data_IF_435049788864
#
_entry.id   IF_435049788864
#
_cell.length_a   1.000
_cell.length_b   1.000
_cell.length_c   1.000
_cell.angle_alpha   90.00
_cell.angle_beta   90.00
_cell.angle_gamma   90.00
#
_symmetry.space_group_name_H-M   'P 1'
#
loop_
_entity.id
_entity.type
_entity.pdbx_description
1 polymer ?
#
# COMPACT_ATOMS: atom_id res chain seq x y z
N UNK A 1 67.51 -41.05 57.64
CA UNK A 1 68.49 -40.69 56.45
C UNK A 1 67.67 -41.21 55.65
N UNK A 2 67.01 -40.60 54.76
CA UNK A 2 66.46 -41.24 53.68
C UNK A 2 67.28 -41.13 52.13
N UNK A 3 68.20 -42.02 51.74
CA UNK A 3 69.14 -42.08 50.45
C UNK A 3 68.24 -42.29 49.67
N UNK A 4 68.58 -41.24 48.50
CA UNK A 4 67.74 -41.23 47.09
C UNK A 4 68.03 -42.28 45.77
N UNK A 5 66.93 -42.64 45.78
CA UNK A 5 67.11 -43.87 44.60
C UNK A 5 67.45 -43.33 43.52
N UNK A 6 68.41 -43.77 42.52
CA UNK A 6 69.04 -43.58 41.13
C UNK A 6 68.14 -43.41 40.12
N UNK A 7 68.48 -42.38 39.22
CA UNK A 7 67.77 -41.94 38.19
C UNK A 7 67.20 -42.68 36.90
N UNK A 8 68.27 -43.67 36.86
CA UNK A 8 68.09 -44.87 35.95
C UNK A 8 66.84 -45.47 35.64
N UNK A 9 65.89 -44.94 36.26
CA UNK A 9 64.54 -45.95 36.05
C UNK A 9 63.48 -45.07 35.32
N UNK A 10 63.72 -44.31 34.94
CA UNK A 10 62.66 -43.55 33.82
C UNK A 10 63.36 -43.58 32.35
N UNK A 11 62.02 -44.45 31.84
CA UNK A 11 62.03 -45.27 31.04
C UNK A 11 62.53 -45.87 29.78
N UNK A 12 63.01 -47.02 29.40
CA UNK A 12 63.24 -47.24 28.11
C UNK A 12 62.34 -47.74 26.99
N UNK A 13 62.56 -46.33 25.90
CA UNK A 13 62.19 -46.44 24.80
C UNK A 13 61.86 -48.05 23.79
N UNK A 14 60.90 -48.89 24.39
CA UNK A 14 60.71 -49.97 23.28
C UNK A 14 60.74 -49.01 22.00
N UNK A 15 61.19 -49.90 20.95
CA UNK A 15 61.34 -48.96 19.61
C UNK A 15 59.74 -48.35 18.93
N UNK A 16 59.83 -47.39 18.19
CA UNK A 16 58.94 -46.88 17.56
C UNK A 16 58.49 -47.67 16.52
N UNK A 17 57.22 -48.07 16.49
CA UNK A 17 56.61 -49.00 15.43
C UNK A 17 56.20 -47.65 14.18
N UNK A 18 56.57 -47.79 13.86
CA UNK A 18 55.60 -46.64 12.58
C UNK A 18 54.64 -47.06 11.99
N UNK A 19 54.00 -45.77 12.79
CA UNK A 19 52.31 -45.44 12.65
C UNK A 19 52.19 -44.65 11.05
N UNK A 20 52.16 -45.39 10.15
CA UNK A 20 51.55 -44.94 8.76
C UNK A 20 50.65 -43.58 8.42
N UNK A 21 51.34 -42.91 7.87
CA UNK A 21 50.76 -41.50 7.29
C UNK A 21 48.94 -41.53 6.92
N UNK A 22 48.32 -41.28 7.81
CA UNK A 22 47.09 -40.15 7.49
C UNK A 22 46.13 -39.85 8.41
N UNK A 23 46.61 -38.91 9.56
CA UNK A 23 45.67 -38.42 10.27
C UNK A 23 45.28 -37.21 10.31
N UNK A 24 45.05 -36.62 9.27
CA UNK A 24 45.03 -34.95 8.76
C UNK A 24 43.85 -34.87 10.41
N UNK A 25 44.44 -34.04 11.23
CA UNK A 25 44.16 -33.23 12.17
C UNK A 25 42.74 -32.26 11.63
N UNK A 26 41.51 -32.82 11.34
CA UNK A 26 40.63 -31.70 11.01
C UNK A 26 40.26 -31.22 12.56
N UNK A 27 40.92 -29.82 12.55
CA UNK A 27 40.60 -28.64 13.53
C UNK A 27 39.56 -28.56 12.66
N UNK A 28 38.21 -29.22 13.39
CA UNK A 28 36.63 -28.32 13.59
C UNK A 28 37.10 -26.62 13.70
N UNK A 29 37.26 -25.82 12.51
CA UNK A 29 36.57 -24.76 12.04
C UNK A 29 34.99 -24.58 13.01
N UNK A 30 34.81 -24.39 14.06
CA UNK A 30 33.34 -23.80 14.14
C UNK A 30 33.53 -22.59 13.79
N UNK A 31 32.77 -22.34 12.53
CA UNK A 31 32.65 -21.29 11.60
C UNK A 31 31.30 -20.34 12.84
N UNK A 32 31.33 -19.72 13.44
CA UNK A 32 30.36 -19.22 14.16
C UNK A 32 29.69 -17.49 13.09
N UNK A 33 29.22 -18.40 12.42
CA UNK A 33 27.94 -17.17 11.76
C UNK A 33 27.39 -16.72 13.28
N UNK A 34 27.98 -15.31 13.29
CA UNK A 34 27.36 -14.08 14.18
C UNK A 34 26.42 -13.27 13.46
N UNK A 35 25.47 -14.46 13.62
CA UNK A 35 23.92 -13.43 12.97
C UNK A 35 23.47 -12.45 14.05
N UNK A 36 23.98 -11.57 13.38
CA UNK A 36 23.61 -9.94 14.33
C UNK A 36 21.95 -9.90 14.23
N UNK A 37 21.48 -10.43 15.05
CA UNK A 37 20.27 -9.81 15.13
C UNK A 37 20.11 -8.22 15.49
N UNK A 38 19.94 -7.50 14.88
CA UNK A 38 20.00 -5.96 14.79
C UNK A 38 18.25 -6.12 15.45
N UNK A 39 18.05 -5.95 16.53
CA UNK A 39 16.87 -5.67 17.25
C UNK A 39 16.67 -4.27 16.49
N UNK A 40 15.03 -4.31 15.89
CA UNK A 40 14.98 -2.70 15.88
C UNK A 40 14.12 -1.86 16.66
N UNK A 41 15.18 -1.02 16.83
CA UNK A 41 15.09 0.27 17.24
C UNK A 41 13.91 0.59 17.95
N UNK A 42 12.82 0.79 17.08
CA UNK A 42 11.94 1.65 16.52
C UNK A 42 11.11 0.14 16.37
N UNK A 43 9.65 -0.24 17.09
CA UNK A 43 8.04 -0.69 16.80
C UNK A 43 7.23 -0.33 16.24
N UNK A 44 6.66 -0.48 15.60
CA UNK A 44 5.12 0.18 15.01
C UNK A 44 4.22 0.16 16.01
N UNK A 45 4.18 -1.05 16.98
CA UNK A 45 3.64 -1.66 17.80
C UNK A 45 3.72 -0.86 19.15
N UNK A 46 4.87 -0.06 19.64
CA UNK A 46 4.76 0.71 20.84
C UNK A 46 3.73 2.13 20.89
N UNK A 47 3.59 2.35 19.26
CA UNK A 47 3.00 3.50 19.37
C UNK A 47 1.40 3.87 18.85
N UNK A 48 0.46 5.25 19.19
CA UNK A 48 -0.98 4.74 19.25
C UNK A 48 -1.38 5.90 18.55
N UNK A 49 -0.61 6.43 17.88
CA UNK A 49 -0.83 7.46 16.38
C UNK A 49 0.46 7.20 15.44
N UNK A 50 -0.26 7.05 13.92
CA UNK A 50 0.85 6.88 13.02
C UNK A 50 1.55 7.91 12.80
N UNK A 51 0.57 9.92 13.00
CA UNK A 51 1.37 10.92 12.78
C UNK A 51 2.57 10.94 13.62
N UNK A 52 2.21 10.20 14.93
CA UNK A 52 3.54 10.23 15.94
C UNK A 52 4.64 9.63 15.71
N UNK A 53 4.48 8.57 14.73
CA UNK A 53 5.66 7.70 14.63
C UNK A 53 6.03 8.36 13.19
N UNK A 54 5.55 8.46 12.28
CA UNK A 54 5.96 9.24 11.06
C UNK A 54 6.65 10.55 11.26
N UNK A 55 6.38 11.20 12.14
CA UNK A 55 6.80 12.07 12.83
C UNK A 55 8.18 12.25 13.37
N UNK A 56 8.68 11.20 14.26
CA UNK A 56 9.51 10.52 15.08
C UNK A 56 10.68 9.84 14.27
N UNK A 57 10.10 9.33 13.33
CA UNK A 57 11.33 9.20 12.03
C UNK A 57 11.71 9.99 11.26
N UNK A 58 10.30 10.99 10.71
CA UNK A 58 11.18 12.32 10.15
C UNK A 58 12.31 12.73 10.62
N UNK A 59 12.19 12.88 11.89
CA UNK A 59 13.18 13.76 12.66
C UNK A 59 14.56 12.67 12.91
N UNK A 60 14.63 11.53 13.09
CA UNK A 60 15.63 10.46 12.68
C UNK A 60 16.09 10.26 11.81
N UNK A 61 15.23 10.80 10.40
CA UNK A 61 16.20 11.01 9.37
C UNK A 61 17.15 12.52 8.95
N UNK A 62 15.85 13.62 9.51
CA UNK A 62 17.04 14.50 9.69
C UNK A 62 17.99 14.79 10.56
N UNK A 63 18.50 13.96 11.32
CA UNK A 63 19.05 13.65 12.53
C UNK A 63 20.33 13.33 11.94
N UNK A 64 20.16 11.66 10.91
CA UNK A 64 21.00 11.17 10.37
C UNK A 64 21.55 11.64 9.16
N UNK A 65 20.84 12.69 8.82
CA UNK A 65 21.24 13.21 7.51
C UNK A 65 22.64 14.58 8.13
N UNK A 66 21.41 15.26 8.97
CA UNK A 66 22.96 16.12 9.61
C UNK A 66 24.19 15.59 10.22
N UNK A 67 24.11 13.64 10.54
CA UNK A 67 25.58 13.83 11.04
C UNK A 67 25.90 13.53 9.85
N UNK A 68 25.31 12.60 8.47
CA UNK A 68 25.86 12.88 7.36
C UNK A 68 26.35 14.27 6.26
N UNK A 69 26.62 15.16 6.99
CA UNK A 69 26.58 16.40 6.60
C UNK A 69 26.04 16.74 5.21
N UNK A 70 24.84 16.45 5.26
CA UNK A 70 23.71 16.37 3.92
C UNK A 70 23.07 17.78 4.73
N UNK A 71 22.85 19.06 3.05
CA UNK A 71 21.85 19.68 3.06
C UNK A 71 20.61 19.40 4.35
N UNK A 72 20.47 19.92 5.30
CA UNK A 72 19.42 19.51 6.11
C UNK A 72 18.10 20.65 6.02
N UNK A 73 16.80 21.29 5.94
CA UNK A 73 16.43 22.46 6.42
C UNK A 73 16.05 22.01 7.73
N UNK A 74 16.06 23.41 8.05
CA UNK A 74 15.61 23.74 9.72
C UNK A 74 14.38 24.41 9.56
N UNK A 75 13.35 23.80 10.43
CA UNK A 75 11.95 24.13 10.39
C UNK A 75 11.13 23.11 10.56
N UNK A 76 9.72 23.79 10.81
CA UNK A 76 8.85 22.30 10.46
C UNK A 76 8.81 21.16 9.53
N UNK A 77 8.73 19.92 9.77
CA UNK A 77 8.56 18.81 8.96
C UNK A 77 8.00 19.29 7.78
N UNK A 78 8.44 18.98 6.47
CA UNK A 78 8.06 18.94 4.96
C UNK A 78 7.14 17.77 5.00
N UNK A 79 6.55 18.16 4.35
CA UNK A 79 5.37 16.81 3.18
C UNK A 79 6.22 15.41 3.18
N UNK A 80 7.05 15.61 1.78
CA UNK A 80 7.76 14.83 1.67
C UNK A 80 8.29 14.06 2.71
N UNK A 81 9.19 14.87 3.78
CA UNK A 81 9.95 13.82 4.96
C UNK A 81 8.64 13.30 5.66
N UNK A 82 7.75 13.46 6.15
CA UNK A 82 6.47 12.82 6.18
C UNK A 82 6.31 11.28 4.94
N UNK A 83 6.48 11.81 4.42
CA UNK A 83 5.98 10.70 2.90
C UNK A 83 6.69 10.01 2.91
N UNK A 84 8.38 10.05 2.90
CA UNK A 84 9.53 9.29 2.87
C UNK A 84 9.71 8.30 4.04
N UNK A 85 9.23 9.01 5.33
CA UNK A 85 8.72 8.32 6.47
C UNK A 85 7.61 6.88 6.15
N UNK A 86 6.86 7.38 6.10
CA UNK A 86 6.03 6.54 5.25
C UNK A 86 6.12 5.44 4.60
N UNK A 87 6.70 5.99 3.58
CA UNK A 87 7.15 4.79 2.46
C UNK A 87 8.43 4.08 3.33
N UNK A 88 9.10 4.65 4.06
CA UNK A 88 10.26 3.85 4.59
C UNK A 88 9.51 2.36 5.56
N UNK A 89 8.37 2.66 6.38
CA UNK A 89 7.90 1.99 7.43
C UNK A 89 6.97 0.80 6.34
N UNK A 90 6.07 1.15 5.33
CA UNK A 90 6.12 0.27 4.06
C UNK A 90 7.09 -0.57 3.78
N UNK A 91 8.33 -0.28 3.45
CA UNK A 91 8.63 -0.91 2.84
C UNK A 91 9.30 -2.05 4.30
N UNK A 92 9.54 -1.30 5.14
CA UNK A 92 9.97 -2.65 6.39
C UNK A 92 8.96 -3.52 6.89
N UNK A 93 7.48 -3.07 6.49
CA UNK A 93 6.72 -4.22 7.01
C UNK A 93 6.52 -5.18 5.91
N UNK A 94 6.72 -4.21 4.64
CA UNK A 94 6.77 -5.72 3.58
C UNK A 94 7.65 -6.35 3.51
N UNK A 95 9.10 -6.17 3.84
CA UNK A 95 10.31 -7.02 3.72
C UNK A 95 10.23 -8.10 5.12
N UNK A 96 9.61 -7.48 6.22
CA UNK A 96 9.45 -8.57 7.21
C UNK A 96 8.57 -9.61 6.49
N UNK A 97 7.51 -9.22 6.25
CA UNK A 97 6.31 -10.24 5.54
C UNK A 97 6.37 -11.29 4.58
N UNK A 98 7.17 -10.42 3.23
CA UNK A 98 7.04 -10.75 2.25
C UNK A 98 9.02 -10.53 1.43
N UNK A 99 9.98 -10.77 2.24
CA UNK A 99 11.06 -11.21 2.10
C UNK A 99 11.13 -12.02 0.87
N UNK A 100 11.13 -13.15 0.70
CA UNK A 100 11.47 -13.84 0.14
C UNK A 100 10.70 -13.53 -1.81
N UNK A 101 9.71 -12.88 -1.75
CA UNK A 101 8.78 -12.36 -2.87
C UNK A 101 9.35 -11.51 -3.34
N UNK A 102 10.23 -10.03 -3.05
CA UNK A 102 10.41 -8.93 -3.02
C UNK A 102 11.89 -9.50 -3.32
N UNK A 103 12.87 -10.52 -2.72
CA UNK A 103 13.82 -11.08 -3.77
C UNK A 103 13.89 -11.35 -5.06
N UNK A 104 12.61 -12.53 -5.00
CA UNK A 104 12.45 -12.66 -6.02
C UNK A 104 12.11 -11.90 -7.83
N UNK A 105 11.26 -11.17 -7.19
CA UNK A 105 10.78 -9.49 -7.63
C UNK A 105 12.09 -9.11 -8.15
N UNK A 106 13.30 -8.91 -7.56
CA UNK A 106 14.57 -7.79 -7.67
C UNK A 106 15.10 -9.21 -8.56
N UNK A 107 15.26 -9.79 -8.25
CA UNK A 107 16.04 -10.78 -9.40
C UNK A 107 15.00 -11.39 -10.78
N UNK A 108 13.84 -10.52 -11.04
CA UNK A 108 13.18 -10.98 -12.32
C UNK A 108 12.72 -12.44 -12.44
N UNK A 109 12.49 -12.39 -11.20
CA UNK A 109 12.04 -14.20 -11.35
C UNK A 109 10.40 -14.11 -11.03
N UNK A 110 9.49 -14.98 -11.55
CA UNK A 110 8.39 -15.47 -10.94
C UNK A 110 8.26 -15.56 -9.80
N UNK A 111 7.08 -15.48 -9.02
CA UNK A 111 6.46 -15.95 -7.72
C UNK A 111 6.16 -16.85 -8.00
N UNK A 112 6.77 -17.39 -6.77
CA UNK A 112 6.58 -18.89 -6.55
C UNK A 112 5.05 -19.79 -6.61
N UNK A 113 4.72 -20.73 -6.57
CA UNK A 113 3.13 -21.16 -7.13
C UNK A 113 2.01 -20.72 -5.75
N UNK A 114 2.76 -20.99 -4.50
CA UNK A 114 2.39 -21.60 -3.17
C UNK A 114 2.10 -19.81 -2.48
N UNK A 115 2.99 -18.95 -3.14
CA UNK A 115 2.70 -17.41 -2.35
C UNK A 115 1.15 -17.07 -2.80
N UNK A 116 0.73 -16.38 -1.61
CA UNK A 116 -0.60 -15.71 -1.41
C UNK A 116 -0.64 -14.25 -2.44
N UNK A 117 0.33 -13.58 -2.43
CA UNK A 117 0.46 -12.87 -3.63
C UNK A 117 0.12 -13.20 -5.36
N UNK A 118 0.26 -14.03 -5.68
CA UNK A 118 0.17 -15.03 -6.69
C UNK A 118 -0.94 -14.48 -7.63
N UNK A 119 -1.80 -14.75 -6.85
CA UNK A 119 -3.06 -14.03 -7.53
C UNK A 119 -3.44 -12.23 -7.17
N UNK A 120 -2.63 -11.83 -6.87
CA UNK A 120 -2.57 -10.45 -6.88
C UNK A 120 -1.70 -9.77 -7.83
N UNK A 121 -1.30 -9.97 -8.94
CA UNK A 121 -0.66 -9.67 -10.13
C UNK A 121 0.48 -8.70 -9.66
N UNK A 122 1.42 -8.76 -8.54
CA UNK A 122 2.47 -7.89 -7.55
C UNK A 122 3.89 -7.62 -8.71
N UNK A 123 4.26 -6.62 -8.72
CA UNK A 123 5.24 -5.82 -8.89
C UNK A 123 5.87 -4.67 -8.37
N UNK A 124 7.29 -4.45 -8.28
CA UNK A 124 7.88 -3.64 -7.44
C UNK A 124 7.96 -2.14 -8.12
N UNK A 125 7.52 -1.24 -7.41
CA UNK A 125 7.58 0.41 -8.24
C UNK A 125 8.77 0.71 -8.27
N UNK A 126 9.44 2.13 -8.43
CA UNK A 126 11.01 2.28 -9.13
C UNK A 126 11.40 2.96 -7.21
N UNK A 127 10.54 3.04 -6.21
CA UNK A 127 11.40 3.29 -4.87
C UNK A 127 11.00 1.69 -4.12
N UNK A 128 11.24 0.70 -5.14
CA UNK A 128 10.93 -0.44 -4.14
C UNK A 128 9.97 -0.92 -3.18
N UNK A 129 8.93 -0.97 -3.28
CA UNK A 129 7.80 -0.77 -2.73
C UNK A 129 6.60 -2.08 -3.52
N UNK A 130 6.03 -2.86 -3.00
CA UNK A 130 5.73 -3.86 -3.73
C UNK A 130 3.74 -3.49 -3.81
N UNK A 131 3.54 -3.42 -4.57
CA UNK A 131 2.42 -3.01 -5.43
C UNK A 131 1.59 -3.76 -6.18
N UNK A 132 0.51 -3.43 -6.06
CA UNK A 132 -0.67 -4.30 -7.14
C UNK A 132 -1.75 -3.86 -8.34
N UNK A 133 -0.85 -4.60 -9.49
CA UNK A 133 -1.61 -4.06 -11.03
C UNK A 133 -2.87 -4.65 -11.14
N UNK A 134 -3.85 -3.68 -12.22
CA UNK A 134 -5.19 -4.74 -12.15
C UNK A 134 -5.52 -3.69 -13.64
N UNK A 135 -6.77 -3.60 -13.58
CA UNK A 135 -7.84 -2.89 -15.02
C UNK A 135 -7.39 -1.60 -14.86
N UNK A 136 -6.90 -0.92 -14.08
CA UNK A 136 -7.03 0.52 -13.71
C UNK A 136 -5.57 1.21 -14.50
N UNK A 137 -4.49 0.21 -14.79
CA UNK A 137 -2.94 0.65 -14.89
C UNK A 137 -3.24 1.06 -16.77
N UNK A 138 -3.96 0.96 -17.51
CA UNK A 138 -3.80 1.16 -18.60
C UNK A 138 -4.81 2.78 -18.82
N UNK A 139 -5.22 3.41 -17.85
CA UNK A 139 -5.89 4.52 -17.69
C UNK A 139 -4.98 5.61 -17.57
N UNK A 140 -5.02 6.97 -18.44
CA UNK A 140 -4.29 7.91 -18.01
C UNK A 140 -4.40 8.77 -17.67
N UNK A 141 -5.67 9.14 -16.92
CA UNK A 141 -6.45 10.07 -16.08
C UNK A 141 -6.27 9.44 -14.59
N UNK A 142 -5.62 8.57 -14.05
CA UNK A 142 -5.03 8.65 -12.57
C UNK A 142 -4.06 8.87 -12.18
N UNK A 143 -3.43 8.83 -11.01
CA UNK A 143 -1.93 8.98 -10.51
C UNK A 143 -1.70 7.54 -10.56
N UNK A 144 -0.17 7.57 -10.53
CA UNK A 144 0.20 6.50 -10.14
C UNK A 144 -0.19 5.00 -8.96
N UNK A 145 0.03 6.12 -7.60
CA UNK A 145 -0.82 5.56 -6.31
C UNK A 145 -2.29 5.07 -6.65
N UNK A 146 -2.74 5.86 -7.27
CA UNK A 146 -4.44 5.52 -7.56
C UNK A 146 -4.35 3.83 -8.59
N UNK A 147 -3.63 3.75 -9.54
CA UNK A 147 -3.50 2.77 -10.44
C UNK A 147 -2.90 1.07 -9.49
N UNK A 148 -1.69 1.33 -8.72
CA UNK A 148 -1.14 0.67 -8.51
C UNK A 148 -1.39 0.83 -6.84
N UNK A 149 -2.54 0.15 -5.97
CA UNK A 149 -2.41 -0.04 -4.78
C UNK A 149 -1.23 -0.34 -3.96
N UNK A 150 -0.72 0.19 -3.00
CA UNK A 150 0.57 -0.46 -2.41
C UNK A 150 -0.32 -1.54 -1.38
N UNK A 151 0.47 -2.67 -1.45
CA UNK A 151 0.17 -3.77 -0.79
C UNK A 151 0.87 -3.97 0.94
N UNK A 152 -0.23 -3.91 1.73
CA UNK A 152 0.45 -4.23 3.13
C UNK A 152 -0.24 -5.66 3.87
N UNK A 153 0.53 -6.16 4.71
CA UNK A 153 -0.05 -6.93 5.64
C UNK A 153 -1.11 -6.75 6.42
N UNK A 154 -2.35 -7.47 6.74
CA UNK A 154 -3.01 -7.51 7.75
C UNK A 154 -2.82 -7.63 8.79
N UNK A 155 -1.63 -8.30 9.56
CA UNK A 155 -1.47 -8.32 10.69
C UNK A 155 0.02 -7.64 10.95
N UNK A 156 -0.01 -6.44 11.06
CA UNK A 156 1.02 -5.33 11.81
C UNK A 156 0.67 -4.79 12.44
N UNK A 157 1.45 -3.62 13.31
CA UNK A 157 1.10 -2.70 13.71
C UNK A 157 0.87 -1.14 13.03
N UNK A 158 1.62 -1.47 11.59
CA UNK A 158 1.72 -0.29 10.32
C UNK A 158 0.54 -0.26 10.12
N UNK A 159 -0.23 -1.08 9.58
CA UNK A 159 -1.54 -1.85 9.33
C UNK A 159 -2.37 -1.03 9.93
N UNK A 160 -2.68 -2.01 11.45
CA UNK A 160 -3.89 -1.32 12.54
C UNK A 160 -3.77 0.09 12.69
N UNK A 161 -2.24 0.61 12.87
CA UNK A 161 -2.35 2.64 12.73
C UNK A 161 -2.99 2.83 11.69
N UNK A 162 -2.69 2.38 10.65
CA UNK A 162 -3.24 3.25 9.32
C UNK A 162 -5.36 3.24 9.18
N UNK A 163 -5.08 1.48 9.68
CA UNK A 163 -7.07 1.43 9.83
C UNK A 163 -7.38 2.88 11.25
N UNK A 164 -6.80 2.34 11.91
CA UNK A 164 -6.83 3.55 13.37
C UNK A 164 -6.98 4.82 13.15
N UNK A 165 -5.79 5.43 12.29
CA UNK A 165 -6.00 6.74 11.98
C UNK A 165 -7.07 6.93 10.84
N UNK A 166 -7.43 6.63 10.26
CA UNK A 166 -8.80 6.84 9.03
C UNK A 166 -10.06 6.29 9.88
N UNK A 167 -10.21 5.24 10.82
CA UNK A 167 -10.80 5.23 11.77
C UNK A 167 -11.32 6.68 12.35
N UNK A 168 -10.38 7.27 13.65
CA UNK A 168 -10.63 8.56 13.85
C UNK A 168 -10.92 9.44 13.05
N UNK A 169 -10.25 9.70 11.64
CA UNK A 169 -10.82 10.41 10.98
C UNK A 169 -12.00 10.67 10.36
N UNK A 170 -12.96 9.42 10.66
CA UNK A 170 -14.07 9.66 10.24
C UNK A 170 -14.96 9.61 11.38
N UNK A 171 -14.37 10.23 12.65
CA UNK A 171 -14.73 10.23 13.26
C UNK A 171 -15.67 8.64 14.09
N UNK A 172 -15.16 7.41 14.38
CA UNK A 172 -15.58 6.19 14.38
C UNK A 172 -17.41 5.81 13.52
N UNK A 173 -17.26 6.50 12.57
CA UNK A 173 -18.76 6.24 11.66
C UNK A 173 -18.86 4.75 11.69
N UNK A 174 -17.83 3.76 11.49
CA UNK A 174 -18.12 2.48 11.23
C UNK A 174 -17.34 2.08 10.17
N UNK A 175 -17.36 1.20 9.91
CA UNK A 175 -16.24 -0.21 9.10
C UNK A 175 -16.49 0.56 7.42
N UNK A 176 -17.83 0.76 7.04
CA UNK A 176 -17.60 1.55 5.81
C UNK A 176 -17.34 2.95 5.25
N UNK A 177 -16.86 3.51 6.72
CA UNK A 177 -16.46 4.89 6.48
C UNK A 177 -15.31 4.31 6.65
N UNK A 178 -15.14 3.55 7.41
CA UNK A 178 -12.90 3.82 7.34
C UNK A 178 -12.80 3.33 5.95
N UNK A 179 -13.16 2.63 5.39
CA UNK A 179 -12.73 2.21 4.06
C UNK A 179 -12.96 3.23 3.14
N UNK A 180 -13.65 4.66 3.44
CA UNK A 180 -13.80 5.56 2.18
C UNK A 180 -13.19 6.83 2.53
N UNK A 181 -12.34 7.16 1.39
CA UNK A 181 -11.73 8.78 1.63
C UNK A 181 -13.03 9.70 1.55
N UNK A 182 -13.13 10.02 2.94
CA UNK A 182 -13.54 11.26 2.95
C UNK A 182 -13.33 12.49 2.59
N UNK A 183 -13.59 12.95 1.79
CA UNK A 183 -13.10 14.34 1.12
C UNK A 183 -14.41 15.48 1.72
N UNK A 184 -13.48 17.01 3.02
CA UNK A 184 -14.91 17.64 3.22
C UNK A 184 -14.38 18.81 2.59
N UNK A 185 -15.57 19.26 2.07
CA UNK A 185 -15.60 20.65 1.74
C UNK A 185 -15.38 21.42 2.91
N UNK A 186 -14.29 22.84 2.43
CA UNK A 186 -14.08 23.74 3.63
C UNK A 186 -14.86 24.83 3.77
N UNK A 187 -15.80 25.65 4.94
CA UNK A 187 -16.47 25.90 5.36
C UNK A 187 -16.61 27.26 4.53
N UNK A 188 -15.76 27.44 4.08
CA UNK A 188 -15.68 28.90 3.14
C UNK A 188 -14.71 28.65 1.55
N UNK A 189 -14.97 27.56 0.73
CA UNK A 189 -14.55 26.48 -0.54
C UNK A 189 -15.89 26.20 -1.00
N UNK A 190 -17.08 26.45 -0.66
CA UNK A 190 -18.32 25.79 -1.56
C UNK A 190 -17.77 25.80 -3.03
N UNK A 191 -17.15 26.21 -3.88
CA UNK A 191 -16.59 26.14 -4.93
C UNK A 191 -16.13 24.81 -5.43
N UNK A 192 -15.13 23.75 -4.23
CA UNK A 192 -15.14 22.63 -4.07
C UNK A 192 -16.52 21.54 -4.46
N UNK A 193 -17.21 22.06 -4.09
CA UNK A 193 -18.99 21.14 -4.54
C UNK A 193 -19.46 21.60 -5.59
N UNK A 194 -18.73 22.53 -6.81
CA UNK A 194 -19.67 23.34 -7.63
C UNK A 194 -19.90 22.09 -8.79
N UNK A 195 -19.38 20.90 -8.71
CA UNK A 195 -19.88 19.50 -9.43
C UNK A 195 -21.59 19.01 -9.30
N UNK A 196 -20.95 18.46 -7.85
CA UNK A 196 -22.69 18.41 -7.45
C UNK A 196 -23.65 19.49 -6.96
N UNK A 197 -22.88 20.48 -7.14
CA UNK A 197 -24.81 21.20 -7.00
C UNK A 197 -25.22 21.57 -9.09
N UNK A 198 -24.47 21.46 -10.34
CA UNK A 198 -24.83 21.33 -11.28
C UNK A 198 -25.21 20.44 -11.54
N UNK A 199 -24.98 19.01 -10.61
CA UNK A 199 -25.99 17.92 -11.01
C UNK A 199 -27.18 17.95 -9.96
N UNK A 200 -27.19 18.65 -8.83
CA UNK A 200 -28.48 18.52 -8.23
C UNK A 200 -29.27 19.74 -9.24
N UNK A 201 -29.26 20.41 -9.35
CA UNK A 201 -29.68 21.64 -10.49
C UNK A 201 -29.82 20.70 -12.00
N UNK A 202 -29.34 19.92 -12.03
CA UNK A 202 -29.89 19.34 -13.54
C UNK A 202 -30.54 17.82 -12.77
N UNK A 203 -30.97 17.95 -11.93
CA UNK A 203 -32.15 17.09 -11.14
C UNK A 203 -33.19 17.83 -11.08
N UNK A 204 -33.24 19.05 -10.20
CA UNK A 204 -34.45 19.56 -10.25
C UNK A 204 -34.68 20.07 -11.30
N UNK A 205 -34.36 20.24 -12.65
CA UNK A 205 -34.75 20.87 -13.72
C UNK A 205 -35.87 19.72 -13.90
N UNK A 206 -35.20 18.56 -14.01
CA UNK A 206 -36.01 17.21 -14.64
C UNK A 206 -37.54 17.05 -13.70
N UNK A 207 -37.54 17.34 -12.33
CA UNK A 207 -38.42 17.44 -11.43
C UNK A 207 -39.85 18.85 -11.74
N UNK A 208 -38.69 19.80 -11.63
CA UNK A 208 -39.85 20.70 -12.28
C UNK A 208 -40.68 20.34 -13.46
N UNK A 209 -39.97 20.12 -14.60
CA UNK A 209 -40.86 20.13 -15.56
C UNK A 209 -41.71 18.87 -15.64
N UNK A 210 -41.51 17.65 -15.19
CA UNK A 210 -42.39 16.57 -14.47
C UNK A 210 -43.36 16.43 -13.95
N UNK A 211 -43.17 17.01 -12.64
CA UNK A 211 -44.40 17.89 -12.01
C UNK A 211 -45.04 19.24 -11.59
N UNK A 212 -44.89 20.05 -12.38
CA UNK A 212 -45.43 21.38 -12.15
C UNK A 212 -45.56 21.85 -11.03
N UNK A 213 -46.52 21.72 -10.90
CA UNK A 213 -47.58 22.09 -9.44
C UNK A 213 -48.26 20.69 -8.95
N UNK A 214 -47.86 19.51 -9.30
CA UNK A 214 -48.51 18.27 -8.54
C UNK A 214 -47.88 18.07 -7.53
N UNK A 215 -48.60 17.61 -6.42
CA UNK A 215 -48.06 16.76 -5.44
C UNK A 215 -47.79 15.23 -5.29
N UNK A 216 -47.15 14.79 -5.27
CA UNK A 216 -46.74 13.01 -5.13
C UNK A 216 -46.70 12.06 -4.25
N UNK A 217 -47.42 11.07 -3.79
CA UNK A 217 -47.21 10.10 -3.19
C UNK A 217 -45.42 9.99 -3.26
N UNK A 218 -44.74 8.67 -2.15
CA UNK A 218 -43.35 8.40 -1.89
C UNK A 218 -43.04 7.38 -3.02
N UNK A 219 -44.14 6.45 -3.39
CA UNK A 219 -43.97 5.39 -4.39
C UNK A 219 -44.08 6.11 -5.99
N UNK A 220 -45.22 7.35 -6.56
CA UNK A 220 -44.85 7.93 -7.29
C UNK A 220 -43.74 8.70 -7.78
N UNK A 221 -43.19 9.71 -6.29
CA UNK A 221 -41.80 10.64 -6.41
C UNK A 221 -40.69 9.36 -7.06
N UNK A 222 -40.70 8.19 -6.09
CA UNK A 222 -39.62 6.98 -6.10
C UNK A 222 -39.27 7.13 -8.19
N UNK A 223 -40.65 6.32 -8.32
CA UNK A 223 -40.68 6.32 -9.93
C UNK A 223 -40.37 7.27 -10.97
N UNK A 224 -41.08 8.77 -10.72
CA UNK A 224 -40.22 10.02 -11.28
C UNK A 224 -38.60 10.36 -11.32
N UNK A 225 -38.18 9.97 -9.90
CA UNK A 225 -36.75 9.97 -9.80
C UNK A 225 -36.17 9.14 -10.64
N UNK A 226 -36.54 7.82 -10.49
CA UNK A 226 -35.70 6.53 -11.37
C UNK A 226 -35.93 7.05 -12.99
N UNK A 227 -36.83 7.97 -13.52
CA UNK A 227 -37.39 8.30 -15.04
C UNK A 227 -36.26 8.84 -14.77
N UNK A 228 -36.01 10.03 -13.88
CA UNK A 228 -35.20 11.82 -14.18
C UNK A 228 -34.14 11.13 -14.01
N UNK A 229 -33.13 9.63 -13.36
CA UNK A 229 -32.24 9.04 -13.41
C UNK A 229 -31.59 8.75 -14.68
N UNK A 230 -32.73 7.92 -15.09
CA UNK A 230 -32.63 7.38 -16.51
C UNK A 230 -31.92 8.29 -17.92
N UNK A 231 -32.61 9.59 -17.94
CA UNK A 231 -32.77 10.51 -18.62
C UNK A 231 -31.27 11.51 -18.18
N UNK A 232 -31.24 11.61 -16.95
CA UNK A 232 -29.66 12.32 -16.63
C UNK A 232 -28.67 11.13 -17.23
N UNK A 233 -28.48 10.52 -17.14
CA UNK A 233 -27.35 9.12 -18.02
C UNK A 233 -27.36 8.64 -18.57
N UNK A 234 -28.53 9.38 -19.78
CA UNK A 234 -28.57 8.85 -21.18
C UNK A 234 -28.66 9.89 -22.03
N UNK A 235 -28.13 11.36 -21.38
CA UNK A 235 -27.93 12.80 -21.91
C UNK A 235 -26.44 12.44 -22.60
N UNK A 236 -26.72 12.83 -24.12
CA UNK A 236 -25.23 13.16 -24.70
C UNK A 236 -24.45 14.34 -24.01
N UNK A 237 -22.86 13.61 -24.24
CA UNK A 237 -21.74 14.61 -23.73
C UNK A 237 -21.02 14.75 -24.68
N UNK A 238 -21.14 14.08 -25.86
CA UNK A 238 -20.38 14.41 -27.12
C UNK A 238 -21.13 14.76 -27.96
N UNK A 239 -20.68 15.52 -29.48
CA UNK A 239 -21.74 16.15 -30.03
C UNK A 239 -22.70 14.71 -30.67
N UNK A 240 -23.56 15.18 -31.06
CA UNK A 240 -24.51 14.51 -31.51
C UNK A 240 -25.14 15.25 -33.29
N UNK A 241 -24.14 14.55 -34.26
CA UNK A 241 -24.56 15.00 -35.85
C UNK A 241 -25.67 14.66 -36.11
N UNK A 242 -25.75 14.66 -37.46
CA UNK A 242 -26.64 14.73 -38.51
C UNK A 242 -26.28 13.31 -40.07
N UNK A 243 -25.26 13.40 -39.73
CA UNK A 243 -24.82 12.34 -40.71
C UNK A 243 -24.90 10.78 -40.23
N UNK A 244 -25.18 9.79 -41.59
CA UNK A 244 -26.01 8.19 -41.48
C UNK A 244 -24.36 7.29 -40.53
N UNK A 245 -23.21 7.69 -40.75
CA UNK A 245 -22.43 7.48 -40.27
C UNK A 245 -21.75 7.43 -39.15
N UNK A 246 -22.62 7.98 -37.98
CA UNK A 246 -21.79 8.78 -37.18
C UNK A 246 -21.46 7.92 -35.82
N UNK A 247 -20.48 8.17 -35.06
CA UNK A 247 -20.00 7.70 -33.86
C UNK A 247 -21.33 7.72 -33.04
N UNK A 248 -21.86 6.64 -32.33
CA UNK A 248 -22.56 6.75 -31.01
C UNK A 248 -22.24 7.76 -30.06
N UNK A 249 -22.93 8.84 -29.45
CA UNK A 249 -22.55 10.02 -29.00
C UNK A 249 -22.19 9.22 -27.68
N UNK A 250 -21.57 9.57 -26.51
CA UNK A 250 -20.74 8.92 -25.60
C UNK A 250 -22.11 9.55 -24.46
N UNK A 251 -22.41 8.85 -23.30
CA UNK A 251 -23.28 8.98 -22.44
C UNK A 251 -22.67 8.67 -20.63
N UNK A 252 -22.83 9.51 -19.82
CA UNK A 252 -22.54 9.04 -18.56
C UNK A 252 -22.78 7.59 -18.35
N UNK A 253 -24.25 6.99 -18.77
CA UNK A 253 -24.47 5.13 -19.24
C UNK A 253 -23.11 4.79 -19.44
N UNK A 254 -22.54 5.07 -20.44
CA UNK A 254 -21.01 4.38 -20.85
C UNK A 254 -20.01 4.18 -19.87
N UNK A 255 -20.11 5.58 -19.00
CA UNK A 255 -19.02 4.99 -18.07
C UNK A 255 -19.37 4.12 -17.40
N UNK A 256 -20.68 4.30 -16.51
CA UNK A 256 -21.13 3.74 -15.43
C UNK A 256 -21.50 2.27 -15.29
N UNK A 257 -22.06 1.91 -16.94
CA UNK A 257 -22.82 0.69 -17.45
C UNK A 257 -21.98 -0.37 -18.49
N UNK A 258 -21.27 0.74 -19.35
CA UNK A 258 -20.41 -0.11 -20.32
C UNK A 258 -21.50 0.38 -21.51
N UNK A 259 -22.90 0.84 -21.10
CA UNK A 259 -23.62 0.46 -22.36
C UNK A 259 -24.45 1.81 -22.41
N UNK A 260 -25.40 1.86 -23.52
CA UNK A 260 -26.70 2.48 -23.25
C UNK A 260 -27.63 1.57 -22.27
N UNK A 261 -28.65 3.08 -21.62
CA UNK A 261 -29.49 2.02 -20.94
C UNK A 261 -31.01 1.84 -21.15
N UNK A 262 -31.12 2.56 -22.84
CA UNK A 262 -32.18 1.84 -23.70
C UNK A 262 -31.69 0.98 -24.32
N UNK A 263 -30.70 0.48 -24.83
CA UNK A 263 -30.40 -0.52 -25.49
C UNK A 263 -30.82 -2.08 -24.45
N UNK A 264 -31.39 -2.69 -25.60
CA UNK A 264 -32.45 -4.10 -25.62
C UNK A 264 -31.53 -4.84 -24.72
N UNK A 265 -32.03 -5.66 -23.64
CA UNK A 265 -30.95 -6.62 -23.19
C UNK A 265 -30.50 -7.53 -24.02
N UNK A 266 -28.95 -8.74 -24.24
CA UNK A 266 -28.83 -9.66 -25.12
C UNK A 266 -29.33 -10.70 -25.67
#
# INVERSE_FOLDING_TARGET
MVKRDSEYLWPNLKGFESIDSETVELKSSLIVNLTITREKIIHPDKYSSLLKLLRVTAYIFRFVNALRKKDFEKGPLASEELFNAEIFWVKVTQNDFYSSEITCLKSDKHLQKDSKLLFLNTFLDDNGVLRVTGRLGKTTSLSANEKHPIILPSKSGLTELLIWESHKRVFHSGVSHTLVQWKYIIERAAWWGGFYERMVRSVKVGLRKTLGKSSLTTEQLSTVLTEIEGMINSRPVTYVGSETEETIPLTPAHFIIGKRITSLPP
#
